data_IF_461071475575
#
_entry.id   IF_461071475575
#
_cell.length_a   1.000
_cell.length_b   1.000
_cell.length_c   1.000
_cell.angle_alpha   90.00
_cell.angle_beta   90.00
_cell.angle_gamma   90.00
#
_symmetry.space_group_name_H-M   'P 1'
#
loop_
_entity.id
_entity.type
_entity.pdbx_description
1 polymer ?
#
# COMPACT_ATOMS: atom_id res chain seq x y z
N UNK A 1 -14.48 10.58 11.30
CA UNK A 1 -13.23 11.36 10.53
C UNK A 1 -13.34 10.50 9.61
N UNK A 2 -13.47 11.60 8.28
CA UNK A 2 -13.70 11.04 6.70
C UNK A 2 -11.97 10.71 6.40
N UNK A 3 -11.57 9.58 7.17
CA UNK A 3 -10.34 8.65 6.13
C UNK A 3 -10.38 7.36 5.93
N UNK A 4 -9.91 7.26 4.65
CA UNK A 4 -9.68 6.25 4.34
C UNK A 4 -8.62 5.05 5.28
N UNK A 5 -8.81 3.56 4.76
CA UNK A 5 -7.73 2.31 5.79
C UNK A 5 -7.37 2.24 4.25
N UNK A 6 -5.91 2.04 4.74
CA UNK A 6 -5.20 1.67 3.73
C UNK A 6 -4.63 0.23 4.29
N UNK A 7 -4.53 -1.02 3.21
CA UNK A 7 -4.30 -2.25 3.69
C UNK A 7 -3.57 -2.95 2.30
N UNK A 8 -2.48 -3.52 2.76
CA UNK A 8 -1.74 -4.65 1.83
C UNK A 8 -1.57 -6.25 2.48
N UNK A 9 -1.20 -7.29 1.82
CA UNK A 9 -1.81 -8.32 1.90
C UNK A 9 -0.73 -9.03 2.46
N UNK A 10 0.63 -8.50 2.84
CA UNK A 10 1.70 -9.03 3.34
C UNK A 10 2.18 -9.47 2.82
N UNK A 11 2.92 -10.66 2.88
CA UNK A 11 3.79 -11.77 2.64
C UNK A 11 3.74 -13.22 2.83
N UNK A 12 2.59 -13.06 3.73
CA UNK A 12 2.68 -14.30 4.46
C UNK A 12 1.05 -15.33 4.15
N UNK A 13 0.34 -15.12 2.97
CA UNK A 13 -1.21 -15.60 3.45
C UNK A 13 -1.01 -16.60 1.54
N UNK A 14 -1.30 -17.81 2.33
CA UNK A 14 -1.81 -18.31 0.44
C UNK A 14 -3.29 -17.62 0.13
N UNK A 15 -2.59 -17.56 -0.76
CA UNK A 15 -3.48 -15.94 -1.91
C UNK A 15 -3.02 -14.65 -1.77
N UNK A 16 -2.24 -13.98 -0.81
CA UNK A 16 -1.84 -12.91 -1.01
C UNK A 16 -1.17 -12.73 -2.02
N UNK A 17 -1.92 -11.47 -2.83
CA UNK A 17 -1.79 -10.65 -4.08
C UNK A 17 -0.66 -8.95 -3.56
N UNK A 18 -0.16 -8.86 -4.86
CA UNK A 18 0.44 -7.60 -4.93
C UNK A 18 0.26 -6.42 -4.87
N UNK A 19 -1.24 -6.20 -4.30
CA UNK A 19 -2.48 -5.62 -4.71
C UNK A 19 -2.53 -4.38 -2.82
N UNK A 20 -2.10 -3.09 -2.58
CA UNK A 20 -2.69 -2.34 -1.94
C UNK A 20 -4.02 -1.69 -2.23
N UNK A 21 -5.36 -1.59 -1.11
CA UNK A 21 -6.27 -1.21 -1.49
C UNK A 21 -6.40 -0.13 -0.71
N UNK A 22 -7.16 0.50 -1.11
CA UNK A 22 -7.73 1.86 0.10
C UNK A 22 -9.64 1.57 0.22
N UNK A 23 -9.51 1.39 1.62
CA UNK A 23 -10.74 1.57 1.86
C UNK A 23 -11.95 2.33 2.69
N UNK A 24 -13.50 2.24 2.11
CA UNK A 24 -13.92 3.19 3.03
C UNK A 24 -14.22 2.94 4.68
N UNK A 25 -13.44 3.67 5.64
CA UNK A 25 -13.65 3.07 7.04
C UNK A 25 -15.05 2.43 7.66
N UNK A 26 -16.02 3.43 6.88
CA UNK A 26 -17.33 2.97 7.75
C UNK A 26 -18.03 2.01 6.79
N UNK A 27 -17.79 2.20 5.87
CA UNK A 27 -18.94 0.82 4.81
C UNK A 27 -17.88 -0.67 4.95
N UNK A 28 -16.89 -0.98 4.49
CA UNK A 28 -15.46 -1.29 4.26
C UNK A 28 -15.46 -1.62 3.20
N UNK A 29 -16.13 -0.88 2.10
CA UNK A 29 -16.23 -1.21 0.90
C UNK A 29 -14.72 -0.48 -0.07
N UNK A 30 -14.00 -1.09 -0.89
CA UNK A 30 -13.07 -1.36 -1.75
C UNK A 30 -12.99 -0.22 -2.54
N UNK A 31 -12.87 1.18 -2.37
CA UNK A 31 -12.65 2.14 -3.44
C UNK A 31 -11.79 2.43 -4.28
N UNK A 32 -10.70 1.58 -4.06
CA UNK A 32 -9.53 1.86 -5.20
C UNK A 32 -8.19 0.48 -4.58
N UNK A 33 -8.08 -0.39 -5.61
CA UNK A 33 -6.89 -1.07 -5.77
C UNK A 33 -5.81 -0.62 -6.26
N UNK A 34 -4.33 -0.88 -6.35
CA UNK A 34 -3.16 -0.44 -6.26
C UNK A 34 -2.54 -1.50 -6.46
N UNK A 35 -2.47 -1.89 -7.73
CA UNK A 35 -0.85 -2.86 -8.24
C UNK A 35 0.00 -2.49 -7.35
N UNK A 36 1.41 -3.28 -6.65
CA UNK A 36 2.37 -2.95 -6.21
C UNK A 36 3.41 -4.44 -7.13
N UNK A 37 4.63 -3.68 -7.44
CA UNK A 37 5.56 -4.47 -7.92
C UNK A 37 5.60 -6.05 -7.39
N UNK A 38 6.02 -6.12 -6.25
CA UNK A 38 5.87 -6.96 -5.33
C UNK A 38 5.48 -7.12 -3.77
N UNK A 39 4.98 -8.38 -3.35
CA UNK A 39 4.55 -8.49 -2.42
C UNK A 39 4.67 -7.30 -0.83
N UNK A 40 3.79 -6.68 -0.22
CA UNK A 40 4.28 -6.12 0.79
C UNK A 40 4.82 -6.69 2.00
N UNK A 41 6.33 -5.85 2.43
CA UNK A 41 7.14 -6.47 3.41
C UNK A 41 7.39 -5.49 4.65
N UNK A 42 6.59 -4.27 4.38
CA UNK A 42 7.15 -3.58 5.78
C UNK A 42 5.85 -2.98 6.10
N UNK A 43 5.09 -2.00 6.76
CA UNK A 43 4.23 -1.32 7.37
C UNK A 43 4.27 -0.19 6.48
N UNK A 44 2.74 0.18 5.53
CA UNK A 44 2.72 1.08 5.00
C UNK A 44 2.17 2.56 5.98
N UNK A 45 3.17 3.80 5.33
CA UNK A 45 3.49 5.03 6.22
C UNK A 45 3.09 6.04 5.03
N UNK A 46 2.96 7.35 5.57
CA UNK A 46 2.07 8.60 4.89
C UNK A 46 3.51 10.05 5.32
N UNK A 47 3.81 10.31 4.65
CA UNK A 47 4.55 11.84 4.71
C UNK A 47 4.05 12.75 3.58
N UNK A 48 4.71 14.21 3.89
CA UNK A 48 4.68 15.08 3.31
C UNK A 48 6.09 15.90 2.72
N UNK A 49 6.09 16.26 1.72
CA UNK A 49 7.33 16.73 1.01
C UNK A 49 6.94 18.13 0.05
N UNK A 50 7.03 19.01 0.48
CA UNK A 50 6.98 19.83 -0.69
C UNK A 50 5.45 20.70 -0.85
N UNK A 51 4.60 20.17 -0.02
CA UNK A 51 3.02 20.31 -0.29
C UNK A 51 2.90 19.00 -1.16
N UNK A 52 3.19 18.15 -1.22
CA UNK A 52 2.82 16.65 -1.66
C UNK A 52 2.76 15.90 -0.64
N UNK A 53 1.56 15.23 -0.74
CA UNK A 53 1.56 13.81 -0.01
C UNK A 53 1.79 12.32 -0.48
N UNK A 54 2.37 11.77 0.16
CA UNK A 54 2.99 10.44 -0.17
C UNK A 54 2.39 9.17 0.56
N UNK A 55 2.13 8.10 0.13
CA UNK A 55 1.97 7.07 0.83
C UNK A 55 3.07 6.27 0.18
N UNK A 56 3.47 5.49 1.36
CA UNK A 56 4.72 4.60 1.28
C UNK A 56 5.20 3.01 1.86
N UNK A 57 5.60 2.26 1.08
CA UNK A 57 5.53 0.79 2.12
C UNK A 57 6.39 0.26 1.32
N UNK A 58 7.26 -0.75 1.87
CA UNK A 58 8.34 -1.63 1.49
C UNK A 58 7.64 -3.01 0.80
N UNK A 59 8.37 -3.12 -0.56
CA UNK A 59 7.71 -4.84 -1.24
C UNK A 59 9.50 -5.37 -1.08
N UNK A 60 8.90 -6.75 -1.13
CA UNK A 60 9.85 -7.61 -1.48
C UNK A 60 9.59 -9.02 -1.99
N UNK A 61 10.45 -10.10 -2.52
CA UNK A 61 9.74 -11.27 -3.14
C UNK A 61 10.93 -11.49 -4.49
N UNK A 62 10.63 -12.80 -4.86
CA UNK A 62 11.08 -13.17 -5.96
C UNK A 62 12.66 -13.34 -6.26
N UNK A 63 13.64 -12.94 -5.00
CA UNK A 63 14.74 -13.00 -5.08
C UNK A 63 15.91 -12.04 -4.86
N UNK A 64 14.72 -10.70 -5.43
CA UNK A 64 15.60 -9.20 -5.81
C UNK A 64 15.58 -8.67 -3.69
N UNK A 65 16.27 -7.60 -4.14
CA UNK A 65 16.63 -6.66 -2.96
C UNK A 65 14.93 -5.83 -2.44
N UNK A 66 14.74 -5.57 -1.45
CA UNK A 66 13.32 -5.03 -0.74
C UNK A 66 13.83 -3.40 -1.70
N UNK A 67 12.38 -3.00 -1.73
CA UNK A 67 12.49 -1.68 -2.35
C UNK A 67 11.64 -0.87 -1.22
N UNK A 68 11.44 0.34 -1.32
CA UNK A 68 10.79 1.10 -0.88
C UNK A 68 10.04 2.15 -1.94
N UNK A 69 8.21 1.98 -2.10
CA UNK A 69 8.19 2.31 -3.23
C UNK A 69 6.95 3.54 -2.64
N UNK A 70 7.12 4.77 -2.82
CA UNK A 70 5.90 5.75 -2.71
C UNK A 70 4.87 6.04 -4.07
N UNK A 71 3.81 6.51 -3.42
CA UNK A 71 2.65 6.79 -4.35
C UNK A 71 2.29 8.23 -4.29
N UNK A 72 1.46 8.98 -5.08
CA UNK A 72 1.33 10.01 -4.80
C UNK A 72 0.15 10.52 -5.89
N UNK A 73 -0.93 10.90 -5.75
CA UNK A 73 -1.19 12.08 -7.05
C UNK A 73 -0.70 12.59 -7.99
N UNK A 74 -0.88 13.13 -9.33
CA UNK A 74 -0.49 14.06 -10.32
C UNK A 74 0.09 15.76 -9.45
#
# INVERSE_FOLDING_TARGET
>A
TKTLLFAAEGTGGRGASPIFRAIDKQTGEIVAEIDLPRNQSGLPFTYEHEGKQYIALFVSGGGQAAELVAYSLP
#
